data_IF_612969165555
#
_entry.id   IF_612969165555
#
_cell.length_a   1.000
_cell.length_b   1.000
_cell.length_c   1.000
_cell.angle_alpha   90.00
_cell.angle_beta   90.00
_cell.angle_gamma   90.00
#
_symmetry.space_group_name_H-M   'P 1'
#
loop_
_entity.id
_entity.type
_entity.pdbx_description
1 polymer ?
#
# COMPACT_ATOMS: atom_id res chain seq x y z
N UNK A 1 16.31 -0.29 -12.20
CA UNK A 1 15.18 -0.58 -11.83
C UNK A 1 13.82 0.32 -11.97
N UNK A 2 12.77 -0.44 -12.48
CA UNK A 2 11.69 0.18 -13.13
C UNK A 2 10.53 0.63 -12.20
N UNK A 3 10.05 1.62 -12.37
CA UNK A 3 8.70 2.18 -11.49
C UNK A 3 7.46 1.65 -12.14
N UNK A 4 6.75 0.56 -11.40
CA UNK A 4 5.46 0.66 -11.99
C UNK A 4 3.82 1.22 -11.70
N UNK A 5 4.12 1.95 -10.53
CA UNK A 5 3.03 2.46 -10.03
C UNK A 5 3.42 3.36 -8.98
N UNK A 6 3.16 4.24 -8.92
CA UNK A 6 2.67 5.10 -7.64
C UNK A 6 1.46 5.93 -6.82
N UNK A 7 1.57 5.46 -5.74
CA UNK A 7 0.00 5.85 -5.00
C UNK A 7 0.07 6.99 -4.75
N UNK A 8 -0.57 7.84 -4.69
CA UNK A 8 -1.20 9.22 -4.91
C UNK A 8 -1.44 9.70 -3.75
N UNK A 9 -1.65 10.78 -2.82
CA UNK A 9 -2.60 11.12 -1.69
C UNK A 9 -2.87 10.10 -0.70
N UNK A 10 -1.84 10.09 -0.37
CA UNK A 10 -1.23 8.63 0.93
C UNK A 10 -1.53 9.90 2.40
N UNK A 11 -2.47 9.67 3.49
CA UNK A 11 -2.45 10.09 4.47
C UNK A 11 -0.99 10.32 4.91
N UNK A 12 -0.71 11.06 6.09
CA UNK A 12 0.79 11.30 6.97
C UNK A 12 1.00 9.85 7.49
N UNK A 13 2.36 9.40 7.14
CA UNK A 13 2.73 7.82 7.53
C UNK A 13 4.78 7.59 8.06
N UNK A 14 4.28 8.84 9.26
CA UNK A 14 5.58 9.29 10.01
C UNK A 14 6.22 8.00 10.28
N UNK A 15 5.40 6.80 10.71
CA UNK A 15 6.51 5.74 11.06
C UNK A 15 6.41 4.35 10.11
N UNK A 16 6.37 5.11 8.83
CA UNK A 16 6.51 4.38 7.84
C UNK A 16 5.78 2.73 7.75
N UNK A 17 4.96 2.70 7.99
CA UNK A 17 4.06 1.26 8.20
C UNK A 17 3.82 1.16 6.94
N UNK A 18 4.27 -0.33 6.48
CA UNK A 18 3.41 -0.82 5.52
C UNK A 18 3.58 -2.43 5.45
N UNK A 19 3.32 -3.01 4.43
CA UNK A 19 3.18 -4.50 4.46
C UNK A 19 3.05 -5.08 3.04
N UNK A 20 4.13 -5.62 2.65
CA UNK A 20 3.81 -6.56 1.28
C UNK A 20 3.60 -7.78 1.54
N UNK A 21 2.75 -8.13 0.76
CA UNK A 21 2.27 -9.91 0.57
C UNK A 21 3.54 -10.72 0.38
N UNK A 22 3.69 -11.98 0.96
CA UNK A 22 4.79 -12.87 0.58
C UNK A 22 4.73 -13.70 -0.82
N UNK A 23 3.24 -13.63 -0.71
CA UNK A 23 2.36 -14.66 -1.76
C UNK A 23 2.57 -13.55 -3.41
N UNK A 24 3.11 -14.63 -4.55
CA UNK A 24 3.16 -14.45 -5.36
C UNK A 24 2.33 -14.07 -6.27
N UNK A 25 1.23 -15.22 -5.71
CA UNK A 25 -0.61 -14.52 -6.77
C UNK A 25 -0.85 -13.60 -6.12
N UNK A 26 -0.88 -13.11 -4.80
CA UNK A 26 -1.77 -12.50 -4.49
C UNK A 26 -1.33 -10.55 -4.22
N UNK A 27 0.04 -10.34 -4.40
CA UNK A 27 0.78 -9.61 -4.18
C UNK A 27 0.13 -8.19 -3.74
N UNK A 28 -0.48 -8.37 -2.82
CA UNK A 28 -1.34 -6.57 -2.14
C UNK A 28 -0.29 -5.81 -1.17
N UNK A 29 -0.40 -4.70 -1.51
CA UNK A 29 -0.09 -4.07 -0.27
C UNK A 29 -0.80 -3.16 1.02
N UNK A 30 -0.30 -3.42 1.96
CA UNK A 30 -1.26 -3.11 3.03
C UNK A 30 -0.43 -1.55 4.12
N UNK A 31 -1.49 -0.38 3.51
CA UNK A 31 -0.87 0.95 4.00
C UNK A 31 -1.63 1.71 4.55
N UNK A 32 -1.41 2.90 5.40
CA UNK A 32 -2.71 3.55 6.47
C UNK A 32 -3.41 4.11 5.11
N UNK A 33 -4.62 4.25 5.32
CA UNK A 33 -5.71 5.13 4.51
C UNK A 33 -6.46 6.33 5.11
N UNK A 34 -6.02 6.19 6.61
CA UNK A 34 -6.30 6.99 7.34
C UNK A 34 -5.33 7.46 8.64
N UNK A 35 -5.34 8.92 8.75
CA UNK A 35 -4.17 9.22 9.60
C UNK A 35 -4.71 9.11 11.14
N UNK A 36 -5.66 8.95 11.50
CA UNK A 36 -6.54 9.14 12.47
C UNK A 36 -7.48 7.82 13.59
N UNK A 37 -7.92 7.28 12.63
CA UNK A 37 -8.89 6.04 12.83
C UNK A 37 -8.14 4.68 12.48
N UNK A 38 -7.17 4.50 12.58
CA UNK A 38 -6.37 3.13 11.74
C UNK A 38 -6.97 2.14 10.67
N UNK A 39 -7.26 2.88 9.68
CA UNK A 39 -7.97 2.51 8.59
C UNK A 39 -6.84 2.22 8.12
N UNK A 40 -7.28 0.85 7.27
CA UNK A 40 -5.94 0.42 6.27
C UNK A 40 -6.51 0.36 4.91
N UNK A 41 -5.73 0.63 3.76
CA UNK A 41 -5.73 0.11 2.81
C UNK A 41 -5.14 -0.64 2.04
N UNK A 42 -5.89 -1.66 1.08
CA UNK A 42 -5.38 -2.72 0.43
C UNK A 42 -5.09 -2.00 -0.88
N UNK A 43 -4.13 -2.24 -1.19
CA UNK A 43 -3.42 -1.69 -3.13
C UNK A 43 -3.32 -3.34 -3.36
N UNK A 44 -3.71 -3.44 -4.72
CA UNK A 44 -3.34 -4.95 -5.63
C UNK A 44 -1.94 -4.43 -6.51
N UNK A 45 -0.68 -4.54 -5.92
CA UNK A 45 0.17 -4.71 -6.37
C UNK A 45 0.63 -5.36 -8.14
N UNK A 46 -0.12 -6.40 -8.47
CA UNK A 46 -0.63 -7.16 -9.55
C UNK A 46 -1.06 -6.53 -10.84
N UNK A 47 -2.46 -6.35 -10.30
CA UNK A 47 -3.53 -5.69 -10.93
C UNK A 47 -3.01 -4.29 -11.69
N UNK A 48 -2.48 -3.31 -10.88
CA UNK A 48 -2.26 -2.23 -10.61
C UNK A 48 -3.22 -0.90 -10.72
N UNK A 49 -4.35 -1.17 -10.27
CA UNK A 49 -5.78 -0.70 -10.87
C UNK A 49 -5.90 0.53 -9.64
#
# INVERSE_FOLDING_TARGET
MKVMHTIRDTPKNPAGLCALSVDNDGGYLAYPGNSQNGEVQVFDAINLV
#
